data_IF_517087304406
#
_entry.id   IF_517087304406
#
_cell.length_a   1.000
_cell.length_b   1.000
_cell.length_c   1.000
_cell.angle_alpha   90.00
_cell.angle_beta   90.00
_cell.angle_gamma   90.00
#
_symmetry.space_group_name_H-M   'P 1'
#
loop_
_entity.id
_entity.type
_entity.pdbx_description
1 polymer ?
#
# COMPACT_ATOMS: atom_id res chain seq x y z
N UNK A 1 3.28 -0.14 10.91
CA UNK A 1 4.24 -0.61 10.59
C UNK A 1 4.24 -2.39 10.77
N UNK A 2 4.78 -2.79 10.07
CA UNK A 2 4.76 -3.80 9.01
C UNK A 2 6.14 -4.84 8.50
N UNK A 3 6.47 -5.73 9.20
CA UNK A 3 7.60 -6.74 8.79
C UNK A 3 7.18 -7.35 7.68
N UNK A 4 8.04 -7.49 6.48
CA UNK A 4 7.88 -8.82 5.61
C UNK A 4 8.17 -10.39 6.15
N UNK A 5 7.06 -11.32 5.67
CA UNK A 5 7.26 -12.26 6.58
C UNK A 5 8.47 -13.96 5.53
N UNK A 6 8.31 -12.89 4.39
CA UNK A 6 9.84 -14.21 3.63
C UNK A 6 11.16 -13.42 3.54
N UNK A 7 11.29 -11.60 3.95
CA UNK A 7 12.30 -11.25 3.66
C UNK A 7 12.00 -10.06 5.59
N UNK A 8 12.62 -9.96 6.24
CA UNK A 8 12.53 -9.21 7.37
C UNK A 8 13.56 -7.77 7.44
N UNK A 9 14.16 -8.07 6.63
CA UNK A 9 14.89 -6.81 6.23
C UNK A 9 13.86 -5.80 5.50
N UNK A 10 12.87 -5.94 4.74
CA UNK A 10 11.95 -4.89 4.52
C UNK A 10 10.56 -5.18 5.07
N UNK A 11 10.13 -3.46 5.39
CA UNK A 11 9.53 -3.07 6.49
C UNK A 11 8.06 -2.77 5.28
N UNK A 12 6.70 -2.28 5.56
CA UNK A 12 6.03 -1.77 4.96
C UNK A 12 5.64 -0.85 6.05
N UNK A 13 5.42 0.83 5.44
CA UNK A 13 5.09 1.76 6.47
C UNK A 13 3.93 2.25 6.00
N UNK A 14 2.49 1.87 5.81
CA UNK A 14 1.41 1.90 5.41
C UNK A 14 0.83 3.44 6.28
N UNK A 15 0.72 4.27 5.37
CA UNK A 15 -0.15 5.85 6.41
C UNK A 15 -1.13 6.12 5.01
N UNK A 16 -2.33 6.56 5.70
CA UNK A 16 -3.40 7.66 4.84
C UNK A 16 -3.70 8.61 5.57
N UNK A 17 -3.71 9.61 4.38
CA UNK A 17 -3.41 11.21 4.69
C UNK A 17 -5.35 11.60 3.91
N UNK A 18 -5.88 12.95 4.37
CA UNK A 18 -7.17 13.04 3.84
C UNK A 18 -7.06 13.90 2.89
N UNK A 19 -5.50 14.32 2.55
CA UNK A 19 -5.36 15.15 1.33
C UNK A 19 -3.85 15.16 0.78
N UNK A 20 -3.63 15.45 -0.40
CA UNK A 20 -2.30 15.99 -0.97
C UNK A 20 -1.88 16.98 -0.14
N UNK A 21 -2.20 18.31 0.16
CA UNK A 21 -1.70 18.78 0.69
C UNK A 21 -1.29 18.82 2.33
N UNK A 22 -1.76 17.87 3.18
CA UNK A 22 -1.79 17.40 4.02
C UNK A 22 -0.23 16.45 3.60
N UNK A 23 0.03 15.38 2.83
CA UNK A 23 1.12 15.02 2.22
C UNK A 23 2.33 15.97 1.95
N UNK A 24 1.95 16.63 1.48
CA UNK A 24 3.29 18.03 0.58
C UNK A 24 3.46 19.06 1.78
N UNK A 25 2.51 18.97 3.45
CA UNK A 25 2.84 19.81 4.62
C UNK A 25 3.54 18.88 5.29
N UNK A 26 3.69 17.97 5.61
CA UNK A 26 4.19 16.73 6.56
C UNK A 26 5.83 16.94 5.64
N UNK A 27 5.95 16.41 4.51
CA UNK A 27 7.17 16.34 3.45
C UNK A 27 7.78 17.79 3.49
N UNK A 28 7.34 18.79 4.06
CA UNK A 28 7.97 20.05 3.87
C UNK A 28 8.17 20.44 5.70
N UNK A 29 8.07 19.50 6.50
CA UNK A 29 8.29 19.56 8.18
C UNK A 29 9.54 19.21 8.05
N UNK A 30 10.42 20.59 9.20
CA UNK A 30 12.16 20.51 9.38
C UNK A 30 12.10 19.29 10.18
N UNK A 31 11.16 18.86 10.87
CA UNK A 31 11.73 16.96 11.87
C UNK A 31 11.52 16.58 10.59
N UNK A 32 10.42 16.46 10.04
CA UNK A 32 10.36 14.63 9.31
C UNK A 32 11.65 15.18 8.00
N UNK A 33 11.78 16.16 7.61
CA UNK A 33 13.02 16.13 6.85
C UNK A 33 14.13 15.82 7.56
N UNK A 34 14.73 16.19 8.15
CA UNK A 34 15.59 15.86 9.22
C UNK A 34 15.71 14.05 9.91
N UNK A 35 14.45 13.61 9.96
CA UNK A 35 14.46 11.79 9.82
C UNK A 35 14.51 11.40 8.72
N UNK A 36 14.07 12.10 7.43
CA UNK A 36 14.24 10.72 6.32
C UNK A 36 15.61 11.03 6.16
N UNK A 37 16.51 12.07 5.91
CA UNK A 37 18.15 12.42 6.20
C UNK A 37 18.40 11.66 6.48
N UNK A 38 18.56 11.56 7.89
CA UNK A 38 19.17 10.41 8.64
C UNK A 38 18.31 9.50 8.19
N UNK A 39 17.09 8.47 7.99
CA UNK A 39 17.04 7.17 7.54
C UNK A 39 17.94 6.92 6.28
N UNK A 40 17.84 8.33 5.01
CA UNK A 40 19.19 7.35 3.72
C UNK A 40 20.01 7.22 3.98
N UNK A 41 20.87 7.94 5.66
CA UNK A 41 22.10 8.32 5.50
C UNK A 41 22.68 6.77 6.70
N UNK A 42 21.73 5.89 7.39
CA UNK A 42 22.14 5.53 8.46
C UNK A 42 21.27 4.05 8.29
N UNK A 43 19.83 3.91 7.92
CA UNK A 43 19.16 3.28 8.19
C UNK A 43 18.30 2.39 6.49
N UNK A 44 18.42 2.85 5.64
CA UNK A 44 17.93 2.52 4.57
C UNK A 44 18.64 2.36 3.65
N UNK A 45 18.99 0.88 2.70
CA UNK A 45 19.81 0.91 1.80
C UNK A 45 18.99 0.85 0.13
N UNK A 46 17.88 0.97 0.86
CA UNK A 46 16.85 1.56 -0.61
C UNK A 46 15.68 1.30 0.19
N UNK A 47 14.82 2.34 -0.70
CA UNK A 47 13.02 2.46 -0.30
C UNK A 47 12.79 2.94 -1.52
N UNK A 48 10.93 2.16 -1.89
CA UNK A 48 9.87 2.33 -2.53
C UNK A 48 8.95 3.44 -1.95
N UNK A 49 8.36 4.75 -2.45
CA UNK A 49 7.50 4.84 -1.96
C UNK A 49 6.33 4.71 -3.50
N UNK A 50 5.56 4.56 -2.89
CA UNK A 50 3.45 4.45 -3.83
C UNK A 50 2.97 5.48 -2.85
N UNK A 51 2.72 6.47 -3.98
CA UNK A 51 1.27 7.45 -2.99
C UNK A 51 0.22 6.80 -4.21
N UNK A 52 -1.16 6.54 -3.50
CA UNK A 52 -2.30 5.84 -4.26
C UNK A 52 -3.65 6.80 -3.65
N UNK A 53 -4.54 6.62 -4.39
CA UNK A 53 -5.70 7.44 -4.45
C UNK A 53 -6.61 6.39 -4.00
N UNK A 54 -7.95 5.89 -2.89
CA UNK A 54 -8.38 4.77 -3.03
C UNK A 54 -9.45 4.68 -3.62
N UNK A 55 -9.91 3.59 -4.38
CA UNK A 55 -10.92 3.54 -5.46
C UNK A 55 -11.71 2.47 -5.61
N UNK A 56 -11.57 1.67 -4.88
CA UNK A 56 -12.54 0.81 -3.72
C UNK A 56 -12.17 -0.30 -2.62
N UNK A 57 -13.29 -0.16 -1.74
CA UNK A 57 -13.22 -0.69 -0.33
C UNK A 57 -13.95 -1.93 -0.40
N UNK A 58 -13.70 -3.09 0.05
CA UNK A 58 -14.47 -4.02 0.65
C UNK A 58 -14.47 -4.13 1.74
N UNK A 59 -15.32 -3.96 2.79
CA UNK A 59 -15.33 -4.19 4.60
C UNK A 59 -16.78 -5.03 4.82
N UNK A 60 -16.64 -5.53 5.49
CA UNK A 60 -18.15 -6.32 6.20
C UNK A 60 -19.11 -7.03 5.03
N UNK A 61 -18.58 -7.56 4.14
CA UNK A 61 -19.21 -8.12 2.62
C UNK A 61 -19.50 -6.98 2.08
N UNK A 62 -19.26 -5.56 2.05
CA UNK A 62 -19.77 -4.69 1.03
C UNK A 62 -18.64 -4.13 0.67
N UNK A 63 -19.18 -3.48 -0.60
CA UNK A 63 -18.14 -2.97 -1.39
C UNK A 63 -18.87 -1.63 -1.69
N UNK A 64 -17.63 -0.60 -1.58
CA UNK A 64 -17.97 0.77 -1.54
C UNK A 64 -16.30 1.51 -2.69
N UNK A 65 -17.31 1.98 -3.56
CA UNK A 65 -16.55 2.61 -4.46
C UNK A 65 -16.59 4.38 -4.35
N UNK A 66 -15.23 4.68 -4.38
CA UNK A 66 -14.92 5.96 -4.05
C UNK A 66 -14.56 6.98 -5.02
N UNK A 67 -14.37 6.32 -6.27
CA UNK A 67 -13.72 6.71 -7.52
C UNK A 67 -14.88 6.43 -8.94
N UNK A 68 -15.41 7.17 -9.78
CA UNK A 68 -15.66 6.52 -10.50
C UNK A 68 -15.38 6.96 -12.18
N UNK A 69 -14.16 7.91 -11.86
CA UNK A 69 -13.47 8.79 -12.89
C UNK A 69 -12.81 7.77 -13.94
N UNK A 70 -12.59 7.85 -15.50
CA UNK A 70 -12.38 6.93 -16.61
C UNK A 70 -10.86 6.70 -16.16
N UNK A 71 -10.62 5.84 -15.58
CA UNK A 71 -9.54 4.82 -15.72
C UNK A 71 -8.43 4.99 -16.73
N UNK A 72 -7.42 5.13 -16.72
CA UNK A 72 -6.60 5.16 -17.96
C UNK A 72 -6.02 3.30 -17.77
N UNK A 73 -5.68 3.07 -18.94
CA UNK A 73 -5.51 1.72 -19.58
C UNK A 73 -3.35 1.61 -18.81
N UNK A 74 -2.92 2.85 -18.61
CA UNK A 74 -1.31 2.60 -17.85
C UNK A 74 -1.34 2.86 -16.53
N UNK A 75 -2.63 2.58 -15.70
CA UNK A 75 -2.96 3.09 -14.11
C UNK A 75 -2.69 1.93 -13.62
N UNK A 76 -1.64 1.30 -12.44
CA UNK A 76 -1.21 0.30 -12.10
C UNK A 76 -2.32 0.31 -10.24
N UNK A 77 -2.62 -0.47 -10.23
CA UNK A 77 -3.34 -0.66 -8.88
C UNK A 77 -2.73 -1.64 -7.76
N UNK A 78 -2.81 -1.60 -6.58
CA UNK A 78 -2.80 -2.18 -5.26
C UNK A 78 -3.63 -2.68 -5.22
N UNK A 79 -3.89 -3.62 -4.45
CA UNK A 79 -4.69 -4.60 -3.76
C UNK A 79 -4.13 -4.31 -1.99
N UNK A 80 -4.06 -3.88 -1.04
CA UNK A 80 -4.30 -4.10 0.01
C UNK A 80 -5.16 -4.94 0.91
N UNK A 81 -5.02 -6.50 1.43
CA UNK A 81 -5.81 -6.96 2.48
C UNK A 81 -5.12 -7.21 3.55
N UNK A 82 -6.25 -6.27 4.61
CA UNK A 82 -5.86 -6.45 6.11
C UNK A 82 -7.06 -8.22 6.24
N UNK A 83 -5.64 -8.73 7.13
CA UNK A 83 -6.53 -9.82 7.80
C UNK A 83 -5.95 -10.52 9.06
N UNK A 84 -6.61 -11.37 10.04
CA UNK A 84 -6.20 -11.93 10.88
C UNK A 84 -4.90 -12.87 11.03
N UNK A 85 -5.11 -13.12 9.83
CA UNK A 85 -4.35 -14.68 9.55
C UNK A 85 -3.10 -14.15 8.26
N UNK A 86 -1.86 -14.96 8.30
CA UNK A 86 -1.22 -15.20 6.87
C UNK A 86 -2.58 -15.17 5.60
N UNK A 87 -2.36 -14.26 4.87
CA UNK A 87 -2.92 -15.13 3.71
C UNK A 87 -1.81 -15.82 2.42
N UNK A 88 -1.78 -17.01 1.69
CA UNK A 88 -0.91 -17.25 1.10
C UNK A 88 -1.70 -17.61 -0.31
N UNK A 89 -0.70 -17.12 -1.63
CA UNK A 89 -1.29 -16.77 -2.91
C UNK A 89 -0.24 -16.39 -3.68
N UNK A 90 0.04 -16.86 -4.84
CA UNK A 90 0.56 -16.33 -6.23
C UNK A 90 0.81 -14.92 -5.87
N UNK A 91 2.03 -14.55 -6.32
CA UNK A 91 2.40 -12.90 -6.33
C UNK A 91 1.63 -12.23 -4.87
N UNK A 92 1.49 -12.88 -3.89
CA UNK A 92 1.33 -12.06 -2.69
C UNK A 92 2.12 -11.89 -2.06
N UNK A 93 2.63 -10.16 -1.33
CA UNK A 93 3.39 -9.94 -0.45
C UNK A 93 2.87 -9.74 0.97
N UNK A 94 3.46 -10.60 1.97
CA UNK A 94 2.85 -10.55 2.81
C UNK A 94 3.28 -10.26 4.30
N UNK A 95 2.57 -9.42 5.27
CA UNK A 95 3.51 -8.46 6.00
C UNK A 95 2.77 -8.77 7.88
N UNK A 96 3.92 -8.79 8.67
CA UNK A 96 2.82 -8.83 9.50
C UNK A 96 3.37 -7.56 10.70
N UNK A 97 2.02 -7.06 11.34
CA UNK A 97 2.56 -5.98 12.47
C UNK A 97 3.61 -6.08 13.00
N UNK A 98 4.42 -5.17 13.33
CA UNK A 98 5.36 -5.63 14.77
C UNK A 98 5.02 -5.12 16.02
N UNK A 99 3.63 -4.39 16.27
CA UNK A 99 2.98 -4.26 17.14
C UNK A 99 2.07 -5.39 17.55
N UNK A 100 1.21 -5.85 16.51
CA UNK A 100 0.19 -7.16 16.90
C UNK A 100 0.30 -8.05 16.26
N UNK A 101 0.13 -8.90 17.02
CA UNK A 101 -0.05 -10.28 16.58
C UNK A 101 -0.73 -11.15 15.63
N UNK A 102 -1.90 -10.21 15.23
CA UNK A 102 -3.19 -11.26 14.89
C UNK A 102 -3.47 -9.71 13.70
N UNK A 103 -2.29 -9.56 13.26
CA UNK A 103 -2.64 -8.08 11.99
C UNK A 103 -1.58 -8.26 11.20
N UNK A 104 -2.01 -8.56 9.80
CA UNK A 104 -1.32 -9.09 9.01
C UNK A 104 -2.22 -8.06 7.50
N UNK A 105 -0.84 -7.41 6.85
CA UNK A 105 -1.65 -6.87 5.40
C UNK A 105 -0.58 -7.56 4.53
N UNK A 106 -1.39 -7.89 3.25
CA UNK A 106 -1.06 -8.35 2.39
C UNK A 106 -1.23 -7.96 1.13
N UNK A 107 -0.10 -6.96 0.33
CA UNK A 107 -0.10 -6.23 -1.08
C UNK A 107 0.33 -7.51 -2.35
N UNK A 108 -1.47 -7.07 -3.20
CA UNK A 108 -0.76 -7.60 -4.52
C UNK A 108 -0.56 -6.03 -5.49
N UNK A 109 0.33 -6.00 -6.35
CA UNK A 109 -0.23 -5.46 -7.46
C UNK A 109 -0.53 -5.87 -8.77
N UNK A 110 -1.32 -5.10 -9.39
CA UNK A 110 -2.09 -5.17 -10.98
C UNK A 110 -2.03 -4.41 -11.54
N UNK A 111 -2.00 -4.98 -12.84
CA UNK A 111 -1.67 -4.44 -13.85
C UNK A 111 -2.58 -3.25 -14.33
N UNK A 112 -3.94 -3.86 -13.93
CA UNK A 112 -5.09 -2.85 -14.46
C UNK A 112 -6.15 -3.18 -13.21
N UNK A 113 -7.24 -2.57 -13.77
CA UNK A 113 -8.34 -2.90 -12.51
C UNK A 113 -9.39 -3.57 -12.34
N UNK A 114 -9.25 -4.60 -13.64
CA UNK A 114 -10.37 -6.07 -13.47
C UNK A 114 -9.40 -6.84 -12.79
N UNK A 115 -7.61 -7.00 -13.03
CA UNK A 115 -6.91 -7.89 -12.08
C UNK A 115 -7.24 -7.61 -10.59
N UNK A 116 -7.45 -6.26 -10.12
CA UNK A 116 -7.74 -5.95 -8.62
C UNK A 116 -9.45 -6.29 -8.39
N UNK A 117 -10.07 -6.25 -9.53
CA UNK A 117 -11.61 -6.45 -9.23
C UNK A 117 -12.10 -7.87 -8.79
N UNK A 118 -11.35 -8.37 -9.50
CA UNK A 118 -11.21 -9.84 -9.96
C UNK A 118 -10.64 -10.41 -8.54
N UNK A 119 -9.49 -10.19 -8.05
CA UNK A 119 -9.47 -10.50 -6.22
C UNK A 119 -9.75 -10.19 -5.64
N UNK A 120 -10.62 -8.81 -5.48
CA UNK A 120 -11.67 -8.66 -4.48
C UNK A 120 -13.05 -9.38 -4.68
N UNK A 121 -13.26 -9.76 -5.69
CA UNK A 121 -14.48 -10.82 -6.14
C UNK A 121 -14.79 -12.12 -5.24
N UNK A 122 -13.18 -12.12 -5.02
CA UNK A 122 -12.54 -13.85 -4.90
C UNK A 122 -12.45 -13.93 -3.06
N UNK A 123 -12.25 -12.96 -2.80
CA UNK A 123 -11.95 -12.06 -1.58
C UNK A 123 -12.44 -13.12 -0.15
N UNK A 124 -13.96 -13.16 -0.33
CA UNK A 124 -14.74 -14.26 0.80
C UNK A 124 -14.19 -16.09 0.53
N UNK A 125 -13.47 -16.24 -0.40
CA UNK A 125 -13.08 -17.58 -0.22
C UNK A 125 -11.73 -17.82 0.46
N UNK A 126 -11.47 -16.75 0.94
CA UNK A 126 -10.14 -16.59 2.09
C UNK A 126 -10.94 -16.98 3.37
N UNK A 127 -10.26 -18.13 4.49
CA UNK A 127 -11.10 -18.34 5.59
C UNK A 127 -9.89 -17.84 6.04
N UNK A 128 -10.88 -16.24 6.67
CA UNK A 128 -9.92 -14.90 7.19
C UNK A 128 -11.25 -14.19 7.47
N UNK A 129 -11.01 -13.08 8.75
CA UNK A 129 -11.88 -11.99 8.42
C UNK A 129 -11.00 -11.38 7.61
N UNK A 130 -11.45 -10.55 6.58
CA UNK A 130 -10.92 -9.41 5.94
C UNK A 130 -11.90 -8.32 5.23
N UNK A 131 -10.35 -7.13 5.59
CA UNK A 131 -11.28 -6.29 4.61
C UNK A 131 -10.18 -5.70 3.64
N UNK A 132 -10.01 -5.15 2.03
CA UNK A 132 -9.47 -5.56 1.34
C UNK A 132 -9.56 -3.54 0.86
N UNK A 133 -8.84 -3.04 0.45
CA UNK A 133 -9.21 -1.51 -0.45
C UNK A 133 -7.98 -1.76 -1.85
N UNK A 134 -8.23 -1.05 -2.42
CA UNK A 134 -7.66 -1.02 -4.03
C UNK A 134 -7.62 0.21 -3.88
N UNK A 135 -6.27 0.69 -4.55
CA UNK A 135 -5.66 2.39 -4.70
C UNK A 135 -5.01 1.90 -6.48
N UNK A 136 -5.55 2.89 -7.24
CA UNK A 136 -4.97 3.43 -8.10
C UNK A 136 -3.57 4.26 -7.89
N UNK A 137 -2.48 3.87 -8.36
CA UNK A 137 -1.40 4.31 -8.09
C UNK A 137 -1.26 5.79 -8.41
N UNK A 138 -0.85 6.71 -7.98
CA UNK A 138 -0.72 7.77 -9.02
C UNK A 138 0.84 8.58 -9.06
N UNK A 139 1.90 8.01 -8.51
CA UNK A 139 3.21 7.90 -7.92
C UNK A 139 3.82 6.99 -7.46
N UNK A 140 4.96 6.79 -7.96
CA UNK A 140 5.67 5.14 -7.85
C UNK A 140 7.11 5.66 -8.23
N UNK A 141 7.95 5.96 -7.10
CA UNK A 141 9.43 6.54 -6.96
C UNK A 141 10.19 5.50 -5.84
N UNK A 142 11.28 5.93 -6.16
CA UNK A 142 12.42 5.22 -5.56
C UNK A 142 13.55 5.97 -4.67
N UNK A 143 14.33 5.03 -4.02
CA UNK A 143 15.62 6.01 -3.99
C UNK A 143 16.67 6.24 -5.23
N UNK A 144 16.88 5.31 -6.10
CA UNK A 144 17.28 5.71 -7.30
C UNK A 144 16.69 6.47 -8.50
N UNK A 145 15.14 6.07 -8.52
CA UNK A 145 14.41 6.45 -9.53
C UNK A 145 13.41 7.54 -8.91
N UNK A 146 13.76 8.62 -9.12
CA UNK A 146 13.09 9.99 -8.47
C UNK A 146 11.97 10.78 -9.24
N UNK A 147 12.18 10.51 -10.69
CA UNK A 147 11.08 10.83 -11.41
C UNK A 147 9.81 11.27 -11.36
N UNK A 148 9.04 10.35 -10.47
CA UNK A 148 7.65 10.93 -10.33
C UNK A 148 8.02 11.26 -8.74
N UNK A 149 8.70 11.44 -7.89
CA UNK A 149 9.09 12.47 -6.76
C UNK A 149 8.40 13.57 -6.73
N UNK A 150 7.34 14.21 -5.85
CA UNK A 150 7.35 15.71 -5.78
C UNK A 150 8.71 16.53 -5.20
N UNK A 151 8.99 18.06 -5.83
CA UNK A 151 10.33 18.44 -5.50
C UNK A 151 10.22 18.84 -4.00
#
# INVERSE_FOLDING_TARGET
RFSNLSDKKFLLSFQIWDSEESILSWRQDPEHKKAQMKGKKLHFDDYRIRVGKKVVKYERKKLSYYDETKRTFESKYIVLINSTKELQGTSFISFKSINREDAFITMVSTLDFDGASKLISNIDTLDATVDATIYEILRDYSMCDRDQSPN
#
